data_IF_313515744367
#
_entry.id   IF_313515744367
#
_cell.length_a   1.000
_cell.length_b   1.000
_cell.length_c   1.000
_cell.angle_alpha   90.00
_cell.angle_beta   90.00
_cell.angle_gamma   90.00
#
_symmetry.space_group_name_H-M   'P 1'
#
loop_
_entity.id
_entity.type
_entity.pdbx_description
1 polymer ?
#
# COMPACT_ATOMS: atom_id res chain seq x y z
N UNK A 1 2.26 -4.30 12.35
CA UNK A 1 0.88 -4.26 11.97
C UNK A 1 0.44 -5.42 11.54
N UNK A 2 -0.84 -6.31 12.02
CA UNK A 2 -1.23 -7.28 11.47
C UNK A 2 -2.38 -7.08 10.82
N UNK A 3 -2.23 -6.95 9.11
CA UNK A 3 -3.25 -6.94 8.60
C UNK A 3 -5.41 -7.64 8.55
N UNK A 4 -5.01 -8.84 9.30
CA UNK A 4 -5.97 -9.33 9.70
C UNK A 4 -7.02 -8.32 10.79
N UNK A 5 -6.40 -7.77 12.06
CA UNK A 5 -7.03 -6.94 12.81
C UNK A 5 -7.05 -5.43 12.39
N UNK A 6 -6.98 -5.41 11.38
CA UNK A 6 -6.98 -4.08 11.23
C UNK A 6 -8.97 -3.21 11.18
N UNK A 7 -8.80 -2.59 11.84
CA UNK A 7 -10.05 -1.65 12.26
C UNK A 7 -10.63 -0.45 11.17
N UNK A 8 -11.60 -0.37 10.79
CA UNK A 8 -12.03 0.74 9.95
C UNK A 8 -11.52 2.40 10.55
N UNK A 9 -11.52 2.82 9.43
CA UNK A 9 -10.32 4.90 10.08
C UNK A 9 -11.71 5.54 10.26
N UNK A 10 -11.80 6.32 11.13
CA UNK A 10 -12.39 7.81 11.36
C UNK A 10 -13.49 7.89 9.47
N UNK A 11 -14.25 7.90 9.97
CA UNK A 11 -15.43 8.57 9.19
C UNK A 11 -14.97 9.94 8.31
N UNK A 12 -14.51 10.38 9.35
CA UNK A 12 -14.19 11.65 8.44
C UNK A 12 -12.39 11.72 7.65
N UNK A 13 -12.01 11.06 8.17
CA UNK A 13 -10.31 10.73 7.33
C UNK A 13 -10.78 10.14 5.98
N UNK A 14 -12.04 9.21 6.29
CA UNK A 14 -12.50 8.32 4.88
C UNK A 14 -13.20 9.00 3.72
N UNK A 15 -14.14 10.08 4.40
CA UNK A 15 -14.83 11.42 3.53
C UNK A 15 -13.68 12.31 2.83
N UNK A 16 -12.44 12.20 3.14
CA UNK A 16 -11.78 13.77 2.51
C UNK A 16 -10.70 12.89 1.26
N UNK A 17 -11.15 11.61 1.73
CA UNK A 17 -11.09 10.35 -0.03
C UNK A 17 -11.55 10.00 -0.83
N UNK A 18 -13.32 9.85 -0.68
CA UNK A 18 -14.15 9.18 -0.72
C UNK A 18 -14.70 9.98 -2.40
N UNK A 19 -13.67 11.04 -2.91
CA UNK A 19 -13.93 11.43 -4.15
C UNK A 19 -13.47 11.18 -5.48
N UNK A 20 -12.06 10.42 -4.59
CA UNK A 20 -11.15 9.88 -5.78
C UNK A 20 -11.33 8.34 -5.93
N UNK A 21 -12.51 7.69 -5.66
CA UNK A 21 -12.70 6.07 -5.81
C UNK A 21 -13.81 6.06 -5.98
N UNK A 22 -14.53 4.80 -6.28
CA UNK A 22 -15.40 4.27 -6.97
C UNK A 22 -15.85 3.07 -6.65
N UNK A 23 -17.26 2.27 -6.51
CA UNK A 23 -17.52 1.37 -6.41
C UNK A 23 -16.58 0.13 -5.71
N UNK A 24 -16.64 -0.68 -5.68
CA UNK A 24 -15.72 -1.30 -4.71
C UNK A 24 -14.46 -1.11 -4.35
N UNK A 25 -13.97 -0.24 -5.12
CA UNK A 25 -12.67 0.75 -4.26
C UNK A 25 -13.03 1.59 -2.75
N UNK A 26 -14.14 1.88 -3.19
CA UNK A 26 -14.91 2.76 -1.76
C UNK A 26 -15.24 2.09 -0.73
N UNK A 27 -15.89 1.00 -1.33
CA UNK A 27 -15.85 -0.09 0.24
C UNK A 27 -15.16 -0.69 1.14
N UNK A 28 -13.90 -0.30 0.47
CA UNK A 28 -12.50 -1.19 0.87
C UNK A 28 -11.81 0.32 1.68
N UNK A 29 -12.01 1.39 1.56
CA UNK A 29 -11.59 2.85 1.79
C UNK A 29 -11.04 2.85 3.18
N UNK A 30 -11.82 2.64 3.53
CA UNK A 30 -11.83 2.59 5.54
C UNK A 30 -10.34 2.14 6.12
N UNK A 31 -10.39 0.45 5.41
CA UNK A 31 -8.97 0.22 6.10
C UNK A 31 -8.39 0.11 5.25
N UNK A 32 -8.31 0.60 3.69
CA UNK A 32 -6.66 1.49 3.03
C UNK A 32 -6.82 2.86 3.77
N UNK A 33 -7.28 3.36 4.45
CA UNK A 33 -7.09 4.85 5.32
C UNK A 33 -6.60 3.64 6.34
N UNK A 34 -6.67 2.90 7.32
CA UNK A 34 -6.28 2.57 8.58
C UNK A 34 -4.96 2.22 8.49
N UNK A 35 -4.61 1.33 7.29
CA UNK A 35 -3.50 0.58 7.02
C UNK A 35 -2.74 2.29 6.53
N UNK A 36 -2.89 2.90 5.87
CA UNK A 36 -2.15 4.29 5.35
C UNK A 36 -1.84 4.72 7.23
N UNK A 37 -2.36 5.18 7.87
CA UNK A 37 -2.50 6.07 8.72
C UNK A 37 -1.62 4.85 9.85
N UNK A 38 -1.09 3.78 9.26
CA UNK A 38 0.09 2.75 10.42
C UNK A 38 1.40 3.55 9.58
N UNK A 39 1.31 3.66 8.72
CA UNK A 39 2.55 4.37 8.43
C UNK A 39 3.70 3.17 7.86
N UNK A 40 3.45 2.11 7.92
CA UNK A 40 4.14 1.04 7.29
C UNK A 40 3.69 -0.74 7.59
N UNK A 41 4.25 -1.26 6.49
CA UNK A 41 3.17 -2.99 6.72
C UNK A 41 5.06 -3.67 5.85
N UNK A 42 5.12 -4.65 6.94
CA UNK A 42 5.59 -6.31 6.36
C UNK A 42 5.34 -6.70 5.82
N UNK A 43 5.79 -7.64 4.67
CA UNK A 43 5.27 -8.25 3.63
C UNK A 43 6.16 -9.16 2.98
N UNK A 44 5.64 -9.87 1.46
CA UNK A 44 6.49 -10.69 0.91
C UNK A 44 6.08 -10.90 -0.44
N UNK A 45 7.00 -10.54 -1.51
CA UNK A 45 6.90 -10.42 -2.61
C UNK A 45 6.81 -12.04 -3.37
N UNK A 46 5.95 -12.42 -3.34
CA UNK A 46 5.71 -13.49 -4.11
C UNK A 46 6.25 -14.05 -5.79
N UNK A 47 7.73 -14.64 -5.92
CA UNK A 47 8.25 -14.95 -6.92
C UNK A 47 7.60 -15.98 -7.65
N UNK A 48 7.21 -16.21 -8.83
CA UNK A 48 6.76 -17.31 -9.83
C UNK A 48 8.07 -18.32 -10.21
N UNK A 49 7.74 -19.87 -9.30
CA UNK A 49 8.71 -20.46 -9.24
C UNK A 49 9.79 -20.52 -8.47
N UNK A 50 9.75 -19.13 -7.66
CA UNK A 50 10.65 -18.96 -6.43
C UNK A 50 10.29 -19.12 -5.16
N UNK A 51 10.90 -18.45 -4.01
CA UNK A 51 10.73 -18.57 -2.40
C UNK A 51 10.50 -17.00 -2.79
N UNK A 52 9.58 -16.64 -1.75
CA UNK A 52 9.01 -15.18 -1.68
C UNK A 52 9.85 -14.73 -0.59
N UNK A 53 10.30 -13.23 -1.37
CA UNK A 53 11.03 -12.18 -0.83
C UNK A 53 10.63 -11.35 0.42
N UNK A 54 11.01 -11.38 1.63
CA UNK A 54 10.50 -10.78 2.46
C UNK A 54 10.54 -8.73 2.12
N UNK A 55 10.13 -8.73 2.66
CA UNK A 55 9.99 -6.60 2.40
C UNK A 55 9.60 -5.94 3.53
N UNK A 56 10.07 -4.79 3.83
CA UNK A 56 9.27 -4.15 4.95
C UNK A 56 8.97 -2.92 4.29
N UNK A 57 7.86 -2.36 3.98
CA UNK A 57 7.01 -1.31 3.14
C UNK A 57 7.22 0.18 4.09
N UNK A 58 7.52 1.48 3.87
CA UNK A 58 7.14 2.21 4.87
C UNK A 58 6.75 3.52 4.45
N UNK A 59 5.97 5.20 5.10
CA UNK A 59 5.70 5.57 3.76
C UNK A 59 5.51 6.63 5.21
N UNK A 60 5.75 8.16 4.41
CA UNK A 60 4.98 9.67 5.30
C UNK A 60 3.98 9.80 5.04
N UNK A 61 3.19 10.10 6.40
CA UNK A 61 1.78 9.56 6.27
C UNK A 61 1.14 11.69 6.42
N UNK A 62 -0.21 11.97 5.42
CA UNK A 62 -0.35 13.16 4.96
C UNK A 62 -2.24 12.99 5.18
N UNK A 63 -2.65 14.37 5.66
CA UNK A 63 -4.10 13.80 5.50
C UNK A 63 -4.90 14.87 4.70
N UNK A 64 -4.35 15.04 3.51
CA UNK A 64 -4.35 15.48 2.34
C UNK A 64 -4.13 14.71 1.16
N UNK A 65 -5.04 14.46 0.71
CA UNK A 65 -5.33 13.15 -0.98
C UNK A 65 -4.10 13.21 -1.67
N UNK A 66 -3.93 14.82 -2.07
CA UNK A 66 -2.80 15.69 -3.47
C UNK A 66 -1.45 15.79 -2.64
N UNK A 67 -1.73 15.34 -1.71
CA UNK A 67 -0.17 15.50 -1.08
C UNK A 67 0.78 14.35 -1.55
N UNK A 68 2.07 14.61 -1.44
CA UNK A 68 3.00 13.58 -2.19
C UNK A 68 3.29 12.60 -0.87
N UNK A 69 2.95 10.81 -1.35
CA UNK A 69 3.72 10.12 -0.13
C UNK A 69 4.47 9.36 -1.24
N UNK A 70 5.88 9.98 0.06
CA UNK A 70 7.06 8.97 -0.43
C UNK A 70 6.68 7.59 0.47
N UNK A 71 7.16 6.53 -0.49
CA UNK A 71 7.10 5.25 0.03
C UNK A 71 8.30 4.31 -0.51
N UNK A 72 8.84 3.73 0.52
CA UNK A 72 9.74 3.24 0.46
C UNK A 72 10.18 1.56 1.09
N UNK A 73 10.72 1.11 -0.03
CA UNK A 73 10.53 -0.61 0.40
C UNK A 73 11.90 -1.30 0.19
N UNK A 74 12.13 -2.39 1.12
CA UNK A 74 13.02 -2.58 1.31
C UNK A 74 13.15 -4.09 1.61
N UNK A 75 13.91 -4.43 0.82
CA UNK A 75 13.62 -6.50 0.44
C UNK A 75 14.79 -7.04 1.52
N UNK A 76 14.55 -8.04 2.20
CA UNK A 76 15.61 -8.94 2.90
C UNK A 76 16.17 -7.93 3.95
N UNK A 77 15.90 -7.20 4.59
CA UNK A 77 16.30 -6.03 5.52
C UNK A 77 17.80 -5.98 5.35
N UNK A 78 17.95 -5.70 3.44
CA UNK A 78 18.89 -5.64 3.39
C UNK A 78 18.99 -3.86 2.82
N UNK A 79 19.81 -2.84 3.12
CA UNK A 79 20.13 -1.51 3.05
C UNK A 79 19.75 -1.37 1.16
N UNK A 80 20.90 -1.88 0.76
CA UNK A 80 21.19 -1.98 -0.61
C UNK A 80 20.04 -2.36 -1.69
N UNK A 81 19.10 -2.89 -1.05
CA UNK A 81 17.59 -3.60 -1.48
C UNK A 81 16.84 -2.71 -1.31
N UNK A 82 16.67 -1.28 -1.23
CA UNK A 82 15.77 -0.12 -1.09
C UNK A 82 15.42 0.84 -1.74
N UNK A 83 14.30 0.62 -2.41
CA UNK A 83 13.25 1.15 -3.80
C UNK A 83 12.24 2.00 -2.94
N UNK A 84 12.28 3.61 -3.49
CA UNK A 84 11.65 4.70 -3.24
C UNK A 84 10.76 5.42 -4.25
N UNK A 85 9.65 5.65 -4.01
CA UNK A 85 8.74 5.75 -5.23
C UNK A 85 7.89 7.21 -4.11
N UNK A 86 7.91 8.33 -5.20
CA UNK A 86 6.83 9.41 -4.71
C UNK A 86 5.53 9.50 -5.67
N UNK A 87 4.12 9.59 -5.07
CA UNK A 87 3.25 9.26 -5.82
C UNK A 87 2.55 10.47 -4.84
N UNK A 88 0.74 10.96 -5.62
CA UNK A 88 -0.31 11.23 -4.77
C UNK A 88 -1.02 10.75 -3.96
N UNK A 89 -0.95 11.32 -2.43
CA UNK A 89 -1.43 10.22 -1.21
C UNK A 89 -2.37 9.40 -2.03
N UNK A 90 -3.53 10.04 -2.30
CA UNK A 90 -4.65 9.20 -3.60
C UNK A 90 -4.25 7.55 -4.18
N UNK A 91 -3.36 8.06 -4.89
CA UNK A 91 -2.75 7.19 -6.03
C UNK A 91 -2.28 6.08 -5.01
N UNK A 92 -1.08 6.66 -3.82
CA UNK A 92 -0.73 5.52 -2.92
C UNK A 92 -1.90 4.66 -2.48
N UNK A 93 -2.77 5.46 -1.70
CA UNK A 93 -4.00 4.53 -1.13
C UNK A 93 -4.74 3.85 -2.23
N UNK A 94 -4.65 4.24 -3.10
CA UNK A 94 -4.99 3.12 -4.41
C UNK A 94 -4.27 1.70 -4.23
N UNK A 95 -3.27 1.54 -4.19
CA UNK A 95 -2.00 1.06 -3.94
C UNK A 95 -2.47 0.02 -2.95
N UNK A 96 -2.71 0.64 -1.74
CA UNK A 96 -3.41 -0.16 -0.37
C UNK A 96 -4.28 -1.04 -0.82
N UNK A 97 -5.19 -0.28 -1.22
CA UNK A 97 -6.86 -0.96 -1.53
C UNK A 97 -6.67 -2.45 -2.12
N UNK A 98 -5.42 -1.92 -3.22
CA UNK A 98 -5.27 -3.30 -4.54
C UNK A 98 -4.79 -4.48 -3.52
N UNK A 99 -3.54 -3.80 -2.57
CA UNK A 99 -2.93 -4.82 -1.55
C UNK A 99 -4.03 -5.94 -0.67
N UNK A 100 -5.27 -4.88 0.19
CA UNK A 100 -6.05 -5.46 1.16
C UNK A 100 -6.79 -6.11 0.25
N UNK A 101 -6.89 -6.34 -1.36
CA UNK A 101 -7.87 -7.05 -2.17
C UNK A 101 -7.64 -8.61 -2.48
N UNK A 102 -5.77 -8.37 -2.71
CA UNK A 102 -4.56 -9.48 -2.97
C UNK A 102 -4.57 -10.20 -1.52
N UNK A 103 -4.19 -9.72 -0.17
CA UNK A 103 -4.31 -10.28 1.03
C UNK A 103 -5.88 -10.92 1.17
N UNK A 104 -7.05 -10.16 1.03
CA UNK A 104 -8.16 -10.96 1.06
C UNK A 104 -8.30 -12.53 0.84
N UNK A 105 -7.81 -12.73 -0.77
CA UNK A 105 -7.99 -13.93 -1.42
C UNK A 105 -6.75 -14.92 -0.98
N UNK A 106 -5.65 -14.54 -1.34
CA UNK A 106 -4.19 -15.45 -1.23
C UNK A 106 -3.92 -15.30 0.50
N UNK A 107 -4.41 -14.32 1.42
CA UNK A 107 -3.72 -14.44 3.21
C UNK A 107 -2.19 -13.89 2.96
N UNK A 108 -1.67 -13.37 1.75
CA UNK A 108 -0.47 -12.86 1.54
C UNK A 108 -0.17 -11.58 1.26
N UNK A 109 0.31 -10.80 2.35
CA UNK A 109 0.92 -9.22 2.37
C UNK A 109 1.45 -8.80 1.45
N UNK A 110 1.24 -8.44 -0.30
CA UNK A 110 2.06 -7.92 -1.46
C UNK A 110 1.27 -7.30 -1.60
N UNK A 111 2.13 -6.08 -2.80
CA UNK A 111 1.80 -5.59 -3.40
C UNK A 111 1.07 -5.98 -5.26
N UNK A 112 0.53 -5.33 -5.65
CA UNK A 112 0.03 -5.37 -6.85
C UNK A 112 1.52 -5.55 -8.09
N UNK A 113 1.29 -5.58 -9.20
CA UNK A 113 2.32 -5.40 -10.21
C UNK A 113 2.11 -4.50 -10.81
N UNK A 114 1.51 -3.56 -11.09
CA UNK A 114 1.04 -2.21 -11.01
C UNK A 114 1.95 -1.18 -10.08
N UNK A 115 1.98 -1.41 -8.68
CA UNK A 115 2.54 -0.78 -7.80
C UNK A 115 4.31 -0.92 -8.29
N UNK A 116 4.59 -2.35 -8.66
CA UNK A 116 6.22 -2.62 -8.51
C UNK A 116 6.62 -1.76 -9.85
N UNK A 117 5.80 -1.73 -11.16
CA UNK A 117 5.88 -1.13 -12.22
C UNK A 117 6.40 0.15 -11.67
N UNK A 118 5.43 0.62 -11.20
CA UNK A 118 5.53 2.82 -10.58
C UNK A 118 7.06 2.61 -9.54
N UNK A 119 7.19 1.65 -8.15
CA UNK A 119 8.67 1.58 -7.86
C UNK A 119 9.67 1.95 -8.75
N UNK A 120 9.68 0.63 -9.47
CA UNK A 120 10.69 0.39 -10.64
C UNK A 120 10.87 1.22 -11.93
N UNK A 121 10.18 2.32 -12.24
CA UNK A 121 9.95 3.35 -12.95
C UNK A 121 9.91 2.83 -14.12
N UNK A 122 9.49 1.64 -14.60
CA UNK A 122 9.15 0.84 -15.09
C UNK A 122 7.93 1.47 -16.40
N UNK A 123 6.95 2.28 -16.08
CA UNK A 123 5.96 2.93 -16.73
C UNK A 123 6.23 4.63 -17.29
N UNK A 124 7.66 4.90 -16.95
CA UNK A 124 8.27 6.16 -17.35
C UNK A 124 9.21 6.52 -18.53
#
# INVERSE_FOLDING_TARGET
>A
MSLEKLQPANPRDVSVYAPYYQGRKRSALPLAISLYQAGSLEGSRQIEGGESIPFVASWSISSIPADLTRCRLQFDNNADLSYEVMLANFEFVDFLIELLFIYKSSRSADFSQSFYRRLLRLDD
#
